data_IF_991274596797
#
_entry.id   IF_991274596797
#
_cell.length_a   1.000
_cell.length_b   1.000
_cell.length_c   1.000
_cell.angle_alpha   90.00
_cell.angle_beta   90.00
_cell.angle_gamma   90.00
#
_symmetry.space_group_name_H-M   'P 1'
#
loop_
_entity.id
_entity.type
_entity.pdbx_description
1 polymer ?
#
# COMPACT_ATOMS: atom_id res chain seq x y z
N UNK A 1 -2.33 -56.43 -18.61
CA UNK A 1 -1.30 -57.17 -18.22
C UNK A 1 -0.26 -56.67 -18.73
N UNK A 2 0.84 -57.03 -18.20
CA UNK A 2 1.02 -57.09 -17.43
C UNK A 2 2.68 -56.16 -16.77
N UNK A 3 2.90 -56.63 -15.65
CA UNK A 3 4.30 -55.80 -14.85
C UNK A 3 5.29 -57.10 -15.09
N UNK A 4 6.72 -56.09 -15.67
CA UNK A 4 7.44 -56.45 -15.96
C UNK A 4 8.49 -55.59 -14.80
N UNK A 5 9.22 -56.65 -13.97
CA UNK A 5 9.57 -55.97 -12.65
C UNK A 5 11.64 -56.84 -13.14
N UNK A 6 12.38 -56.11 -13.03
CA UNK A 6 13.64 -56.09 -12.76
C UNK A 6 14.63 -55.91 -11.68
N UNK A 7 15.45 -56.85 -11.17
CA UNK A 7 16.57 -56.18 -10.26
C UNK A 7 17.65 -56.66 -10.34
N UNK A 8 18.45 -55.59 -9.15
CA UNK A 8 20.38 -56.00 -9.35
C UNK A 8 20.20 -54.92 -10.31
N UNK A 9 21.76 -54.12 -9.85
CA UNK A 9 23.10 -55.42 -8.18
C UNK A 9 23.48 -53.43 -7.57
N UNK A 10 23.82 -54.01 -6.57
CA UNK A 10 25.05 -53.16 -5.61
C UNK A 10 26.50 -53.34 -6.58
N UNK A 11 27.29 -52.69 -5.36
CA UNK A 11 27.40 -51.43 -4.67
C UNK A 11 28.77 -50.54 -4.93
N UNK A 12 29.03 -49.41 -4.35
CA UNK A 12 30.40 -49.40 -3.76
C UNK A 12 30.36 -48.35 -2.41
N UNK A 13 31.86 -48.44 -1.85
CA UNK A 13 32.45 -47.64 -0.64
C UNK A 13 32.14 -46.28 -0.64
N UNK A 14 31.67 -45.51 0.62
CA UNK A 14 32.17 -45.35 1.98
C UNK A 14 33.90 -44.28 2.09
N UNK A 15 34.42 -44.20 3.04
CA UNK A 15 33.55 -44.54 4.90
C UNK A 15 33.66 -42.95 5.27
N UNK A 16 33.04 -42.99 6.48
CA UNK A 16 32.99 -42.10 7.86
C UNK A 16 33.29 -40.81 7.76
N UNK A 17 33.16 -39.58 8.96
CA UNK A 17 32.99 -39.61 10.10
C UNK A 17 31.94 -39.07 10.90
N UNK A 18 31.53 -38.66 11.87
CA UNK A 18 31.51 -39.48 13.35
C UNK A 18 30.31 -39.00 13.92
N UNK A 19 29.64 -39.83 14.90
CA UNK A 19 29.45 -40.64 16.23
C UNK A 19 29.65 -39.68 17.68
N UNK A 20 28.82 -39.58 18.21
CA UNK A 20 28.69 -39.92 19.65
C UNK A 20 27.03 -40.01 19.62
N UNK A 21 26.69 -40.92 20.66
CA UNK A 21 26.57 -41.80 21.82
C UNK A 21 26.55 -41.52 22.93
N UNK A 22 26.17 -41.70 24.02
CA UNK A 22 25.21 -43.19 24.26
C UNK A 22 24.78 -43.04 26.01
N UNK A 23 23.60 -43.32 25.90
CA UNK A 23 22.73 -44.36 27.10
C UNK A 23 23.24 -43.48 28.59
N UNK A 24 22.47 -44.15 29.52
CA UNK A 24 21.66 -45.34 30.13
C UNK A 24 20.22 -45.29 30.90
N UNK A 25 19.87 -46.71 30.43
CA UNK A 25 18.80 -46.89 31.34
C UNK A 25 18.93 -47.92 32.28
N UNK A 26 18.14 -47.92 33.65
CA UNK A 26 18.92 -48.35 34.60
C UNK A 26 17.45 -48.94 35.24
N UNK A 27 17.45 -50.41 35.69
CA UNK A 27 16.09 -51.75 36.53
C UNK A 27 16.34 -51.13 37.82
N UNK A 28 14.38 -51.56 38.44
CA UNK A 28 14.15 -52.09 39.55
C UNK A 28 14.42 -51.66 40.60
N UNK A 29 13.53 -51.55 42.04
CA UNK A 29 12.48 -52.55 41.95
C UNK A 29 11.30 -51.40 42.97
N UNK A 30 10.47 -52.45 43.13
CA UNK A 30 9.23 -51.28 43.89
C UNK A 30 9.29 -51.70 45.57
N UNK A 31 8.71 -50.72 46.38
CA UNK A 31 8.59 -50.76 47.97
C UNK A 31 7.25 -50.53 47.65
N UNK A 32 6.12 -51.06 48.61
CA UNK A 32 4.81 -50.48 49.24
C UNK A 32 5.45 -49.55 50.60
N UNK A 33 4.33 -48.36 50.69
CA UNK A 33 4.61 -47.46 51.72
C UNK A 33 3.34 -46.68 51.85
N UNK A 34 2.41 -47.10 52.70
CA UNK A 34 1.20 -46.35 52.93
C UNK A 34 1.23 -45.25 53.54
N UNK A 35 0.86 -43.74 52.94
CA UNK A 35 0.77 -42.60 53.68
C UNK A 35 -0.12 -41.96 53.32
N UNK A 36 -1.44 -41.35 54.19
CA UNK A 36 -2.64 -40.98 53.93
C UNK A 36 -2.70 -39.78 53.14
N UNK A 37 -3.68 -39.68 51.85
CA UNK A 37 -4.16 -38.38 51.43
C UNK A 37 -4.40 -36.97 52.42
N UNK A 38 -3.24 -36.07 52.51
CA UNK A 38 -3.93 -34.76 53.14
C UNK A 38 -4.67 -33.97 52.31
N UNK A 39 -5.85 -33.40 52.66
CA UNK A 39 -6.65 -32.81 51.66
C UNK A 39 -5.95 -31.26 51.08
N UNK A 40 -5.87 -31.62 49.63
CA UNK A 40 -4.77 -30.31 49.38
C UNK A 40 -5.56 -29.23 48.95
N UNK A 41 -5.00 -28.36 50.10
CA UNK A 41 -5.87 -26.92 50.28
C UNK A 41 -5.48 -25.81 49.15
N UNK A 42 -6.59 -25.48 48.38
CA UNK A 42 -6.15 -24.85 46.93
C UNK A 42 -5.22 -23.52 48.20
N UNK A 43 -4.44 -22.73 47.28
CA UNK A 43 -3.74 -21.55 47.76
C UNK A 43 -4.61 -20.62 46.88
N UNK A 44 -5.67 -19.48 47.55
CA UNK A 44 -6.65 -18.46 46.58
C UNK A 44 -5.11 -17.53 46.32
N UNK A 45 -4.26 -17.33 44.97
CA UNK A 45 -3.55 -16.46 44.43
C UNK A 45 -4.57 -15.29 44.11
N UNK A 46 -3.98 -14.35 45.55
CA UNK A 46 -5.06 -12.61 45.22
C UNK A 46 -4.11 -12.08 44.09
N UNK A 47 -4.44 -11.76 43.08
CA UNK A 47 -3.08 -11.18 42.21
C UNK A 47 -2.99 -9.41 42.59
N UNK A 48 -1.89 -9.55 42.73
CA UNK A 48 -0.94 -7.72 43.80
C UNK A 48 -2.03 -6.78 42.37
N UNK A 49 -2.45 -5.76 43.26
CA UNK A 49 -2.98 -4.75 42.76
C UNK A 49 -2.60 -3.98 41.74
N UNK A 50 -2.81 -3.38 40.41
CA UNK A 50 -2.05 -2.73 39.40
C UNK A 50 -1.54 -1.66 39.84
N UNK A 51 -0.20 -1.30 39.71
CA UNK A 51 0.77 -0.44 39.35
C UNK A 51 0.36 1.12 38.75
N UNK A 52 -0.04 2.11 39.50
CA UNK A 52 -1.01 3.18 39.23
C UNK A 52 -0.36 3.97 37.54
N UNK A 53 -1.10 4.43 36.79
CA UNK A 53 -0.70 4.92 35.92
C UNK A 53 0.27 6.04 35.03
N UNK A 54 1.38 6.25 36.24
CA UNK A 54 1.89 7.36 35.96
C UNK A 54 2.74 7.77 34.23
N UNK A 55 1.80 6.50 33.83
CA UNK A 55 2.32 6.75 32.01
C UNK A 55 1.65 7.49 31.09
N UNK A 56 0.68 8.44 31.45
CA UNK A 56 -0.09 8.97 30.91
C UNK A 56 0.48 10.23 30.24
N UNK A 57 1.41 10.86 31.29
CA UNK A 57 1.88 12.41 30.58
C UNK A 57 3.12 12.27 29.20
N UNK A 58 3.55 11.09 29.13
CA UNK A 58 4.70 10.27 28.04
C UNK A 58 3.70 10.48 26.55
N UNK A 59 3.02 9.84 26.63
CA UNK A 59 1.77 9.72 25.06
C UNK A 59 0.85 10.71 25.04
N UNK A 60 0.79 11.76 25.49
CA UNK A 60 0.43 12.85 25.58
C UNK A 60 1.50 14.08 25.18
N UNK A 61 2.78 14.23 25.71
CA UNK A 61 3.90 15.20 25.17
C UNK A 61 4.02 14.32 24.00
N UNK A 62 4.00 13.54 23.70
CA UNK A 62 4.45 13.01 22.10
C UNK A 62 3.49 13.04 20.88
N UNK A 63 2.22 13.32 21.70
CA UNK A 63 1.16 13.72 21.19
C UNK A 63 1.08 14.73 20.56
N UNK A 64 1.40 16.14 21.55
CA UNK A 64 1.56 17.14 21.45
C UNK A 64 2.87 17.46 20.30
N UNK A 65 3.91 17.22 20.26
CA UNK A 65 5.07 17.50 19.65
C UNK A 65 4.92 16.90 18.26
N UNK A 66 3.99 15.37 17.82
CA UNK A 66 3.49 15.50 16.68
C UNK A 66 2.85 16.25 15.87
N UNK A 67 1.85 16.61 17.02
CA UNK A 67 0.55 17.83 16.32
C UNK A 67 1.30 19.06 16.40
N UNK A 68 2.38 19.83 16.78
CA UNK A 68 3.28 20.89 16.94
C UNK A 68 4.33 21.00 15.24
N UNK A 69 4.87 19.91 15.39
CA UNK A 69 5.71 19.49 14.79
C UNK A 69 4.89 19.77 12.89
N UNK A 70 3.95 18.45 13.14
CA UNK A 70 3.18 18.48 11.93
C UNK A 70 2.26 20.17 11.42
N UNK A 71 1.90 20.82 12.46
CA UNK A 71 1.41 22.11 12.31
C UNK A 71 2.15 22.92 11.32
N UNK A 72 3.46 23.13 12.05
CA UNK A 72 4.41 23.77 11.62
C UNK A 72 5.28 23.24 10.34
N UNK A 73 4.85 22.01 9.67
CA UNK A 73 5.42 21.23 8.88
C UNK A 73 4.49 21.98 7.91
N UNK A 74 2.75 21.48 8.03
CA UNK A 74 2.15 22.30 7.37
C UNK A 74 2.20 23.40 7.14
N UNK A 75 2.94 24.44 7.73
CA UNK A 75 2.65 25.97 7.49
C UNK A 75 4.17 25.99 6.72
N UNK A 76 4.73 25.33 6.19
CA UNK A 76 5.89 25.52 5.45
C UNK A 76 4.95 25.68 4.29
N UNK A 77 6.32 26.68 3.72
CA UNK A 77 5.24 27.02 1.91
C UNK A 77 5.48 25.58 1.34
N UNK A 78 5.04 25.19 0.55
CA UNK A 78 5.08 24.52 -0.81
C UNK A 78 5.86 24.63 -1.22
N UNK A 79 6.06 25.91 -1.55
CA UNK A 79 6.80 26.46 -2.73
C UNK A 79 8.33 26.06 -3.00
N UNK A 80 8.98 25.93 -1.85
CA UNK A 80 10.16 25.79 -1.66
C UNK A 80 10.85 24.25 -2.04
N UNK A 81 10.25 23.53 -2.40
CA UNK A 81 10.39 22.41 -2.47
C UNK A 81 10.58 22.15 -4.14
N UNK A 82 9.85 22.68 -4.82
CA UNK A 82 10.02 22.48 -6.18
C UNK A 82 11.37 22.70 -6.47
N UNK A 83 12.18 21.28 -6.23
CA UNK A 83 13.54 20.97 -6.86
C UNK A 83 13.21 21.30 -8.25
N UNK A 84 14.37 21.82 -8.88
CA UNK A 84 14.06 22.01 -10.49
C UNK A 84 14.18 21.11 -11.70
N UNK A 85 12.94 20.00 -11.49
CA UNK A 85 12.72 18.89 -12.84
C UNK A 85 11.90 19.98 -13.51
N UNK A 86 13.13 19.95 -14.74
CA UNK A 86 12.52 20.10 -16.00
C UNK A 86 10.81 20.04 -16.52
N UNK A 87 10.28 21.18 -16.57
CA UNK A 87 8.79 20.75 -16.56
C UNK A 87 8.25 20.35 -18.55
N UNK A 88 8.74 18.91 -18.21
CA UNK A 88 8.35 18.57 -19.25
C UNK A 88 7.22 18.90 -20.11
N UNK A 89 7.43 19.32 -21.13
CA UNK A 89 6.49 19.54 -22.53
C UNK A 89 5.65 18.91 -22.88
N UNK A 90 4.87 18.16 -22.11
CA UNK A 90 3.66 17.62 -22.43
C UNK A 90 3.12 17.83 -23.42
N UNK A 91 2.35 18.73 -24.04
CA UNK A 91 2.10 19.04 -25.09
C UNK A 91 2.95 18.98 -26.00
N UNK A 92 4.11 19.24 -26.26
CA UNK A 92 4.93 19.05 -27.45
C UNK A 92 5.06 17.24 -27.60
N UNK A 93 5.39 16.44 -26.57
CA UNK A 93 5.30 14.63 -27.04
C UNK A 93 4.46 13.94 -27.49
N UNK A 94 4.64 13.38 -28.14
CA UNK A 94 3.74 12.33 -28.72
C UNK A 94 3.42 11.42 -27.81
N UNK A 95 2.03 11.10 -28.56
CA UNK A 95 1.24 10.87 -28.09
C UNK A 95 1.28 8.83 -27.05
N UNK A 96 2.37 8.00 -27.87
CA UNK A 96 3.43 7.03 -27.36
C UNK A 96 4.02 7.19 -26.13
N UNK A 97 4.36 8.48 -26.26
CA UNK A 97 5.23 8.95 -24.96
C UNK A 97 4.09 9.32 -23.79
N UNK A 98 3.19 9.73 -23.66
CA UNK A 98 2.59 10.32 -23.39
C UNK A 98 1.76 9.20 -22.39
N UNK A 99 1.45 7.83 -23.14
CA UNK A 99 0.35 6.92 -22.76
C UNK A 99 1.46 6.20 -21.71
N UNK A 100 2.85 5.62 -22.11
CA UNK A 100 3.49 5.42 -21.88
C UNK A 100 4.19 5.52 -20.29
N UNK A 101 4.64 6.97 -20.61
CA UNK A 101 4.96 7.65 -19.30
C UNK A 101 3.57 7.52 -18.23
N UNK A 102 2.73 7.49 -18.33
CA UNK A 102 1.41 7.26 -17.60
C UNK A 102 1.16 8.35 -16.47
N UNK A 103 1.93 9.39 -16.69
CA UNK A 103 1.84 10.32 -15.23
C UNK A 103 0.84 11.46 -15.17
N UNK A 104 0.28 11.68 -14.25
CA UNK A 104 -1.02 12.50 -14.65
C UNK A 104 -1.28 13.79 -15.37
N UNK A 105 0.01 15.01 -15.46
CA UNK A 105 -0.47 16.08 -16.77
C UNK A 105 -0.05 14.97 -18.00
N UNK A 106 0.65 14.15 -17.99
CA UNK A 106 0.71 13.62 -19.29
C UNK A 106 -0.93 12.42 -19.73
N UNK A 107 -1.44 12.03 -18.82
CA UNK A 107 -3.01 11.37 -19.25
C UNK A 107 -3.55 12.60 -19.00
N UNK A 108 -3.97 13.68 -18.41
CA UNK A 108 -4.55 15.31 -18.83
C UNK A 108 -4.07 15.77 -20.39
N UNK A 109 -2.92 15.74 -20.73
CA UNK A 109 -2.46 16.50 -22.12
C UNK A 109 -3.28 14.99 -23.12
N UNK A 110 -3.35 13.37 -22.92
CA UNK A 110 -3.65 12.53 -23.66
C UNK A 110 -5.71 12.86 -23.57
N UNK A 111 -6.55 13.36 -22.53
CA UNK A 111 -7.61 13.43 -22.47
C UNK A 111 -7.78 14.72 -23.57
N UNK A 112 -7.26 15.79 -23.36
CA UNK A 112 -6.95 17.37 -24.00
C UNK A 112 -7.12 16.87 -25.60
N UNK A 113 -6.26 15.82 -26.07
CA UNK A 113 -6.06 15.97 -27.30
C UNK A 113 -7.48 14.62 -27.81
N UNK A 114 -7.79 13.96 -27.01
CA UNK A 114 -8.95 13.39 -27.53
C UNK A 114 -10.23 14.29 -27.25
N UNK A 115 -10.69 14.84 -26.60
CA UNK A 115 -11.50 16.13 -26.39
C UNK A 115 -11.90 17.39 -27.08
N UNK A 116 -10.59 18.26 -27.40
CA UNK A 116 -10.54 19.20 -28.13
C UNK A 116 -9.36 18.97 -29.56
N UNK A 117 -8.47 17.41 -29.51
CA UNK A 117 -7.18 18.30 -30.30
C UNK A 117 -7.94 17.53 -31.46
N UNK A 118 -7.27 17.52 -32.66
CA UNK A 118 -7.54 17.75 -34.58
C UNK A 118 -7.51 16.07 -34.53
N UNK A 119 -8.23 16.11 -35.70
CA UNK A 119 -9.01 14.36 -35.57
C UNK A 119 -7.40 13.42 -35.64
N UNK A 120 -6.09 13.84 -36.14
CA UNK A 120 -5.16 12.78 -36.08
C UNK A 120 -4.67 12.98 -34.68
N UNK A 121 -4.31 13.97 -34.45
CA UNK A 121 -4.43 14.17 -32.37
C UNK A 121 -5.36 13.33 -31.38
N UNK A 122 -6.54 12.97 -31.83
CA UNK A 122 -7.83 11.94 -31.45
C UNK A 122 -7.63 10.54 -31.62
N UNK A 123 -6.80 10.47 -32.65
CA UNK A 123 -6.66 8.72 -33.46
C UNK A 123 -5.27 8.69 -32.75
N UNK A 124 -3.94 9.38 -32.99
CA UNK A 124 -2.77 8.89 -32.44
C UNK A 124 -3.04 8.73 -30.71
N UNK A 125 -4.06 9.35 -30.24
CA UNK A 125 -4.53 9.04 -28.40
C UNK A 125 -5.08 7.80 -28.61
N UNK A 126 -5.64 7.59 -28.71
CA UNK A 126 -6.83 6.55 -28.95
C UNK A 126 -5.70 5.20 -29.04
N UNK A 127 -4.62 5.34 -30.12
CA UNK A 127 -4.21 3.95 -30.59
C UNK A 127 -3.23 4.13 -29.72
N UNK A 128 -2.34 4.80 -28.94
CA UNK A 128 -1.38 5.09 -28.03
C UNK A 128 -2.29 4.69 -26.55
N UNK A 129 -3.14 4.99 -25.98
CA UNK A 129 -3.87 4.42 -25.22
C UNK A 129 -4.18 3.27 -25.34
N UNK A 130 -4.59 2.33 -26.49
CA UNK A 130 -5.10 0.72 -26.88
C UNK A 130 -3.75 0.38 -26.13
N UNK A 131 -2.42 0.52 -26.93
CA UNK A 131 -1.01 0.00 -26.82
C UNK A 131 -0.50 -0.03 -25.86
N UNK A 132 -0.78 1.24 -24.43
CA UNK A 132 -0.08 1.26 -23.53
C UNK A 132 -0.96 0.86 -21.55
N UNK A 133 -2.11 0.31 -22.32
CA UNK A 133 -3.31 0.39 -21.72
C UNK A 133 -3.04 -0.16 -20.22
N UNK A 134 -2.48 0.61 -19.06
CA UNK A 134 -2.26 0.28 -17.56
C UNK A 134 -3.10 0.99 -16.95
N UNK A 135 -3.64 0.00 -15.70
CA UNK A 135 -4.29 0.22 -14.81
C UNK A 135 -4.05 1.59 -14.14
N UNK A 136 -2.39 2.15 -14.51
CA UNK A 136 -2.04 3.81 -13.99
C UNK A 136 -2.67 4.49 -14.68
N UNK A 137 -2.35 4.17 -16.17
CA UNK A 137 -3.18 5.01 -17.37
C UNK A 137 -4.38 5.76 -17.16
N UNK A 138 -5.31 4.43 -16.99
CA UNK A 138 -6.63 4.57 -17.10
C UNK A 138 -7.37 5.43 -15.59
N UNK A 139 -6.55 5.23 -14.29
CA UNK A 139 -6.84 5.90 -13.28
C UNK A 139 -6.65 7.54 -13.59
N UNK A 140 -5.18 7.78 -13.89
CA UNK A 140 -5.00 9.01 -14.53
C UNK A 140 -6.01 9.73 -15.54
N UNK A 141 -6.20 9.15 -16.34
CA UNK A 141 -7.45 9.71 -17.40
C UNK A 141 -8.77 9.78 -16.54
N UNK A 142 -9.06 9.32 -16.57
CA UNK A 142 -10.55 8.90 -15.34
C UNK A 142 -10.34 10.12 -14.49
N UNK A 143 -9.12 10.34 -13.70
CA UNK A 143 -8.97 11.60 -12.91
C UNK A 143 -9.06 12.87 -13.84
N UNK A 144 -8.44 12.74 -14.61
CA UNK A 144 -8.22 14.15 -15.42
C UNK A 144 -9.54 14.54 -16.67
N UNK A 145 -10.26 13.36 -16.73
CA UNK A 145 -11.70 13.73 -17.19
C UNK A 145 -12.85 14.17 -16.10
N UNK A 146 -12.20 13.42 -14.87
CA UNK A 146 -13.20 13.89 -13.79
C UNK A 146 -13.21 16.04 -13.70
N UNK A 147 -11.69 15.89 -13.43
CA UNK A 147 -11.59 17.42 -12.90
C UNK A 147 -11.97 18.32 -14.12
N UNK A 148 -11.86 17.83 -15.31
CA UNK A 148 -12.32 18.37 -16.62
C UNK A 148 -14.08 18.75 -16.31
N UNK A 149 -14.33 17.72 -16.33
CA UNK A 149 -15.85 17.68 -15.94
C UNK A 149 -16.65 18.34 -14.19
N UNK A 150 -15.97 18.78 -13.52
CA UNK A 150 -16.13 19.82 -12.78
C UNK A 150 -15.92 20.89 -12.84
N UNK A 151 -14.60 21.47 -13.64
CA UNK A 151 -14.71 22.62 -13.94
C UNK A 151 -15.79 23.31 -14.79
N UNK A 152 -16.12 22.07 -15.47
CA UNK A 152 -17.43 22.87 -16.83
C UNK A 152 -18.13 22.62 -15.96
N UNK A 153 -19.07 22.14 -15.04
CA UNK A 153 -20.00 22.48 -13.82
C UNK A 153 -19.69 24.13 -12.93
N UNK A 154 -18.60 23.99 -12.37
CA UNK A 154 -17.96 25.26 -11.80
C UNK A 154 -18.32 26.42 -13.00
N UNK A 155 -17.93 26.63 -13.90
CA UNK A 155 -18.20 26.94 -15.01
C UNK A 155 -18.88 27.65 -15.69
N UNK A 156 -20.04 26.92 -15.43
CA UNK A 156 -21.48 26.71 -15.90
C UNK A 156 -21.96 27.48 -14.85
N UNK A 157 -22.40 26.96 -13.22
CA UNK A 157 -22.57 27.76 -12.82
C UNK A 157 -22.05 29.15 -11.72
N UNK A 158 -20.73 29.77 -12.70
CA UNK A 158 -20.70 30.70 -12.34
C UNK A 158 -21.27 31.45 -13.63
N UNK A 159 -21.62 31.31 -15.11
CA UNK A 159 -22.58 32.09 -15.75
C UNK A 159 -23.65 32.07 -15.54
N UNK A 160 -24.38 31.18 -15.15
CA UNK A 160 -25.99 31.05 -14.53
C UNK A 160 -26.28 32.30 -13.67
N UNK A 161 -24.96 32.07 -12.69
CA UNK A 161 -24.82 33.16 -11.63
C UNK A 161 -24.83 34.69 -12.02
N UNK A 162 -23.94 35.09 -12.94
CA UNK A 162 -23.77 36.09 -13.48
C UNK A 162 -25.04 36.37 -14.29
N UNK A 163 -25.61 35.65 -15.34
CA UNK A 163 -27.26 36.30 -15.84
C UNK A 163 -28.14 36.18 -15.02
N UNK A 164 -28.04 35.71 -13.89
CA UNK A 164 -29.33 36.13 -12.71
C UNK A 164 -28.99 37.10 -12.35
N UNK A 165 -27.54 37.73 -12.08
CA UNK A 165 -27.27 39.14 -11.34
C UNK A 165 -27.52 40.35 -12.56
N UNK A 166 -27.36 39.72 -14.10
CA UNK A 166 -27.82 40.72 -15.08
C UNK A 166 -29.03 41.07 -14.90
N UNK A 167 -30.36 39.84 -15.25
CA UNK A 167 -31.40 40.17 -15.45
C UNK A 167 -31.83 40.71 -14.01
N UNK A 168 -31.35 40.45 -12.96
CA UNK A 168 -32.25 41.00 -11.71
C UNK A 168 -31.98 42.68 -12.09
N UNK A 169 -30.96 42.86 -12.48
CA UNK A 169 -30.47 44.11 -12.51
C UNK A 169 -31.02 45.07 -14.00
N UNK A 170 -31.74 44.59 -14.95
CA UNK A 170 -32.33 45.10 -15.98
C UNK A 170 -31.29 45.70 -16.99
N UNK A 171 -30.47 44.64 -16.90
CA UNK A 171 -29.64 44.24 -18.03
C UNK A 171 -29.51 42.57 -18.38
#
# INVERSE_FOLDING_TARGET
SDAGAGKAKKPEEAPQMSQSSDVPEMEQPAAEGETPLQPFTAIHYVPPPPKSMRKLLIPVGIAVVVIAGGLIFCRGKPEEAEAENPKLNYAAMAADDLAKNASVPAARELTRRMTTGTAAERTAASTAIDRWRTGRLTRNMAMAMALAAQKRALDSNVRMGRDRRMARRGY
#
